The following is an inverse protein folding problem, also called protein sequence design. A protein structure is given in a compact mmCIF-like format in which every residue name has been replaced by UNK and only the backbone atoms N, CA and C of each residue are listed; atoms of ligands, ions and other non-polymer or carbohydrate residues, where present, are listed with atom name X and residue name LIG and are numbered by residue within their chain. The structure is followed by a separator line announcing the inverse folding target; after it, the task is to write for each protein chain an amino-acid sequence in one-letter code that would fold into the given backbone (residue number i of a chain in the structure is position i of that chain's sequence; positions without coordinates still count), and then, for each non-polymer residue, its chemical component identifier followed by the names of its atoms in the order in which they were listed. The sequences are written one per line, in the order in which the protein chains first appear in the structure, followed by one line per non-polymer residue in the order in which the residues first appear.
data_IF_547407117496
#
_entry.id   IF_547407117496
#
_cell.length_a   1.000
_cell.length_b   1.000
_cell.length_c   1.000
_cell.angle_alpha   90.00
_cell.angle_beta   90.00
_cell.angle_gamma   90.00
#
_symmetry.space_group_name_H-M   'P 1'
#
loop_
_entity.id
_entity.type
_entity.pdbx_description
1 polymer ?
#
# COMPACT_ATOMS: atom_id res chain seq x y z
N UNK A 1 -65.82 -58.30 -10.02
CA UNK A 1 -64.85 -58.83 -8.46
C UNK A 1 -65.11 -57.57 -7.53
N UNK A 2 -65.42 -58.02 -6.20
CA UNK A 2 -64.93 -57.44 -4.81
C UNK A 2 -64.01 -57.46 -4.05
N UNK A 3 -63.41 -56.60 -2.89
CA UNK A 3 -63.67 -55.11 -3.12
C UNK A 3 -62.85 -54.50 -2.28
N UNK A 4 -62.27 -53.17 -1.84
CA UNK A 4 -61.42 -52.83 -0.50
C UNK A 4 -60.03 -52.62 -0.89
N UNK A 5 -59.39 -51.97 -0.46
CA UNK A 5 -59.51 -50.59 1.34
C UNK A 5 -58.24 -49.73 0.72
N UNK A 6 -58.50 -48.86 1.91
CA UNK A 6 -57.53 -47.98 2.46
C UNK A 6 -56.89 -46.77 1.68
N UNK A 7 -57.47 -45.32 2.04
CA UNK A 7 -56.33 -44.36 2.15
C UNK A 7 -56.05 -44.34 3.48
N UNK A 8 -55.75 -42.96 4.18
CA UNK A 8 -55.14 -42.03 3.30
C UNK A 8 -53.49 -41.87 3.39
N UNK A 9 -53.02 -40.46 3.57
CA UNK A 9 -53.27 -39.01 3.28
C UNK A 9 -52.47 -38.32 2.16
N UNK A 10 -52.71 -37.22 2.04
CA UNK A 10 -51.51 -35.91 1.29
C UNK A 10 -51.80 -34.96 2.82
N UNK A 11 -50.48 -34.05 2.76
CA UNK A 11 -50.92 -33.36 3.96
C UNK A 11 -50.23 -32.30 2.77
N UNK A 12 -50.91 -30.52 3.17
CA UNK A 12 -50.81 -29.91 1.94
C UNK A 12 -49.49 -28.76 2.36
N UNK A 13 -48.69 -28.34 1.53
CA UNK A 13 -47.68 -27.12 1.11
C UNK A 13 -47.04 -27.38 -0.21
N UNK A 14 -47.44 -26.84 -0.74
CA UNK A 14 -48.64 -25.74 -1.18
C UNK A 14 -47.99 -24.71 -1.53
N UNK A 15 -47.75 -24.82 -3.41
CA UNK A 15 -47.38 -23.53 -4.35
C UNK A 15 -47.25 -24.27 -5.59
N UNK A 16 -48.19 -24.46 -6.53
CA UNK A 16 -48.30 -24.57 -7.83
C UNK A 16 -48.09 -24.09 -8.60
N UNK A 17 -46.74 -24.78 -9.49
CA UNK A 17 -45.78 -23.38 -10.59
C UNK A 17 -46.46 -23.64 -11.45
N UNK A 18 -47.33 -23.03 -11.76
CA UNK A 18 -47.94 -22.67 -13.36
C UNK A 18 -46.87 -22.55 -14.64
N UNK A 19 -46.38 -23.06 -15.26
CA UNK A 19 -45.70 -23.02 -16.27
C UNK A 19 -46.72 -22.03 -17.36
N UNK A 20 -46.64 -20.83 -17.63
CA UNK A 20 -47.00 -20.06 -18.37
C UNK A 20 -46.66 -18.85 -18.19
N UNK A 21 -45.63 -18.06 -19.33
CA UNK A 21 -45.53 -17.37 -19.71
C UNK A 21 -44.77 -15.88 -19.65
N UNK A 22 -43.43 -16.47 -19.10
CA UNK A 22 -42.86 -15.08 -18.82
C UNK A 22 -41.51 -15.01 -19.93
N UNK A 23 -41.05 -13.83 -20.65
CA UNK A 23 -40.31 -13.84 -21.62
C UNK A 23 -39.02 -13.86 -20.91
N UNK A 24 -38.37 -14.85 -22.33
CA UNK A 24 -37.43 -14.83 -21.80
C UNK A 24 -36.31 -14.25 -21.98
N UNK A 25 -35.70 -13.09 -22.71
CA UNK A 25 -34.88 -11.97 -22.34
C UNK A 25 -35.10 -11.40 -20.97
N UNK A 26 -36.26 -11.34 -20.08
CA UNK A 26 -36.21 -11.01 -18.66
C UNK A 26 -35.07 -11.39 -17.49
N UNK A 27 -34.77 -12.99 -17.69
CA UNK A 27 -33.97 -13.65 -16.77
C UNK A 27 -32.41 -13.28 -17.10
N UNK A 28 -32.13 -12.88 -18.31
CA UNK A 28 -30.45 -13.17 -18.58
C UNK A 28 -30.21 -11.40 -17.84
N UNK A 29 -30.89 -10.32 -17.92
CA UNK A 29 -30.34 -9.47 -17.41
C UNK A 29 -30.18 -9.72 -16.26
N UNK A 30 -31.05 -10.58 -15.26
CA UNK A 30 -30.56 -10.15 -13.72
C UNK A 30 -29.50 -10.95 -13.42
N UNK A 31 -29.46 -12.40 -14.73
CA UNK A 31 -27.73 -12.98 -13.66
C UNK A 31 -27.33 -12.19 -14.36
N UNK A 32 -26.68 -11.41 -14.96
CA UNK A 32 -26.06 -10.26 -15.74
C UNK A 32 -25.18 -9.27 -14.60
N UNK A 33 -26.61 -8.87 -13.71
CA UNK A 33 -26.43 -7.96 -12.76
C UNK A 33 -26.14 -8.59 -11.33
N UNK A 34 -26.63 -9.98 -11.22
CA UNK A 34 -25.85 -10.36 -10.06
C UNK A 34 -24.17 -10.83 -10.08
N UNK A 35 -23.39 -11.19 -11.14
CA UNK A 35 -22.09 -11.61 -11.30
C UNK A 35 -21.29 -10.00 -11.35
N UNK A 36 -21.74 -8.91 -11.28
CA UNK A 36 -21.03 -7.20 -11.27
C UNK A 36 -20.81 -7.03 -9.83
N UNK A 37 -21.41 -7.56 -8.95
CA UNK A 37 -21.66 -7.38 -7.10
C UNK A 37 -20.75 -7.55 -6.39
N UNK A 38 -19.96 -8.52 -6.95
CA UNK A 38 -19.08 -9.60 -6.36
C UNK A 38 -17.73 -9.31 -6.16
N UNK A 39 -17.31 -8.16 -7.25
CA UNK A 39 -16.13 -7.98 -7.86
C UNK A 39 -14.92 -7.54 -7.02
N UNK A 40 -15.40 -6.44 -5.77
CA UNK A 40 -14.40 -5.03 -5.50
C UNK A 40 -12.98 -5.90 -4.46
N UNK A 41 -13.28 -7.05 -4.25
CA UNK A 41 -12.20 -7.08 -2.96
C UNK A 41 -10.72 -7.81 -3.41
N UNK A 42 -10.37 -7.83 -4.57
CA UNK A 42 -9.70 -8.41 -5.49
C UNK A 42 -7.88 -6.76 -5.29
N UNK A 43 -9.00 -5.63 -5.57
CA UNK A 43 -8.44 -4.03 -5.86
C UNK A 43 -7.59 -3.93 -4.70
N UNK A 44 -7.59 -4.22 -3.63
CA UNK A 44 -6.55 -3.64 -2.28
C UNK A 44 -4.63 -4.00 -2.73
N UNK A 45 -4.43 -4.66 -3.58
CA UNK A 45 -2.96 -5.18 -3.71
C UNK A 45 -2.20 -3.66 -3.82
N UNK A 46 -1.49 -3.42 -2.35
CA UNK A 46 -0.71 -2.87 -2.61
C UNK A 46 0.66 -3.18 -2.74
N UNK A 47 0.97 -2.97 -4.14
CA UNK A 47 2.41 -3.36 -4.36
C UNK A 47 3.84 -3.23 -3.77
N UNK A 48 4.08 -4.18 -3.01
CA UNK A 48 5.58 -4.37 -2.87
C UNK A 48 6.61 -4.12 -4.17
N UNK A 49 6.57 -3.11 -4.40
CA UNK A 49 7.49 -2.98 -5.95
C UNK A 49 8.51 -1.55 -5.67
N UNK A 50 9.55 -2.11 -6.28
CA UNK A 50 10.85 -1.15 -6.54
C UNK A 50 10.29 0.41 -7.07
N UNK A 51 10.39 1.25 -6.00
CA UNK A 51 9.74 2.44 -6.61
C UNK A 51 11.26 2.96 -7.33
N UNK A 52 11.03 3.85 -8.22
CA UNK A 52 12.33 3.85 -9.31
C UNK A 52 11.63 5.13 -9.72
N UNK A 53 11.28 6.71 -9.12
CA UNK A 53 10.76 7.88 -9.96
C UNK A 53 11.73 8.23 -11.06
N UNK A 54 11.77 8.58 -12.16
CA UNK A 54 12.24 9.57 -13.16
C UNK A 54 13.09 10.87 -12.40
N UNK A 55 12.29 11.82 -11.31
CA UNK A 55 12.56 12.81 -11.07
C UNK A 55 13.47 12.74 -10.29
N UNK A 56 13.83 11.48 -9.05
CA UNK A 56 14.71 11.50 -7.71
C UNK A 56 15.05 10.50 -8.08
N UNK A 57 16.23 9.48 -8.95
CA UNK A 57 17.22 8.59 -8.82
C UNK A 57 17.41 7.87 -7.60
N UNK A 58 16.82 7.17 -6.93
CA UNK A 58 16.71 6.45 -6.26
C UNK A 58 15.90 4.93 -5.92
N UNK A 59 16.30 4.27 -5.75
CA UNK A 59 15.23 3.18 -5.74
C UNK A 59 15.19 2.53 -4.16
N UNK A 60 14.14 2.13 -3.90
CA UNK A 60 13.12 1.92 -2.52
C UNK A 60 12.77 0.51 -2.66
N UNK A 61 12.90 -0.43 -1.54
CA UNK A 61 12.98 -1.17 -1.41
C UNK A 61 12.36 -1.96 -0.15
N UNK A 62 11.28 -2.49 0.55
CA UNK A 62 10.76 -3.01 1.49
C UNK A 62 11.68 -3.58 2.44
N UNK A 63 12.13 -3.71 3.51
CA UNK A 63 12.99 -5.26 3.94
C UNK A 63 12.71 -5.71 5.05
N UNK A 64 11.40 -5.22 5.33
CA UNK A 64 10.51 -5.90 6.27
C UNK A 64 10.10 -4.88 7.71
N UNK A 65 9.32 -5.29 8.46
CA UNK A 65 8.55 -5.08 9.65
C UNK A 65 8.24 -3.37 10.00
N UNK A 66 8.36 -2.66 8.51
CA UNK A 66 8.00 -0.87 8.03
C UNK A 66 9.21 -0.43 7.92
N UNK A 67 10.60 -1.31 7.54
CA UNK A 67 11.67 -0.64 7.26
C UNK A 67 11.76 -0.81 5.84
N UNK A 68 12.50 0.03 5.43
CA UNK A 68 12.56 0.91 3.84
C UNK A 68 13.94 0.76 3.48
N UNK A 69 14.89 0.09 2.88
CA UNK A 69 16.02 0.67 2.19
C UNK A 69 15.99 1.26 0.98
N UNK A 70 16.75 2.79 1.17
CA UNK A 70 16.62 3.80 -0.01
C UNK A 70 18.18 3.97 -0.02
N UNK A 71 18.62 3.36 -2.17
CA UNK A 71 19.52 3.12 -2.73
C UNK A 71 19.54 4.49 -3.64
N UNK A 72 20.77 5.68 -3.43
CA UNK A 72 20.77 6.40 -4.47
C UNK A 72 21.97 6.24 -5.73
N UNK A 73 20.94 6.73 -6.53
CA UNK A 73 21.50 6.46 -8.20
C UNK A 73 21.80 7.53 -8.43
N UNK A 74 23.38 7.89 -8.81
CA UNK A 74 23.78 9.09 -9.43
C UNK A 74 24.77 9.53 -8.00
N UNK A 75 23.99 10.46 -7.69
CA UNK A 75 24.81 11.39 -6.52
C UNK A 75 24.70 10.59 -5.00
N UNK A 76 25.24 11.01 -4.02
CA UNK A 76 25.14 10.05 -2.28
C UNK A 76 24.97 11.61 -1.54
N UNK A 77 23.97 12.41 -2.28
CA UNK A 77 24.05 13.50 -1.15
C UNK A 77 22.62 13.12 -0.50
N UNK A 78 22.83 13.19 1.05
CA UNK A 78 22.08 12.88 2.02
C UNK A 78 20.43 13.60 1.49
N UNK A 79 20.40 14.64 0.74
CA UNK A 79 19.15 15.44 1.10
C UNK A 79 18.67 13.85 -0.56
N UNK A 80 18.99 13.38 -1.08
CA UNK A 80 18.44 12.47 -2.11
C UNK A 80 17.84 11.41 -1.51
N UNK A 81 18.49 11.17 -0.72
CA UNK A 81 17.54 9.72 0.52
C UNK A 81 16.47 10.60 1.21
N UNK A 82 16.60 11.65 0.95
CA UNK A 82 15.37 11.95 2.47
C UNK A 82 14.09 12.68 1.33
N UNK A 83 14.41 13.14 0.26
CA UNK A 83 13.29 13.44 -0.74
C UNK A 83 12.88 12.07 -1.27
N UNK A 84 13.76 10.74 -1.74
CA UNK A 84 13.19 9.70 -1.94
C UNK A 84 12.46 8.90 -0.90
N UNK A 85 12.87 9.09 0.25
CA UNK A 85 11.81 8.45 1.58
C UNK A 85 10.71 9.35 1.89
N UNK A 86 10.96 10.66 2.04
CA UNK A 86 9.67 11.16 2.04
C UNK A 86 8.43 11.57 1.06
N UNK A 87 8.74 11.09 -0.36
CA UNK A 87 8.16 11.53 -1.34
C UNK A 87 7.54 10.19 -0.94
N UNK A 88 8.33 8.75 -1.20
CA UNK A 88 7.49 7.54 -0.89
C UNK A 88 6.43 7.32 0.02
N UNK A 89 6.53 7.86 1.26
CA UNK A 89 6.27 7.76 2.44
C UNK A 89 4.47 8.82 2.57
N UNK A 90 4.24 9.66 1.75
CA UNK A 90 3.46 10.41 1.06
C UNK A 90 2.74 9.79 0.36
N UNK A 91 3.76 9.61 -0.98
CA UNK A 91 2.52 9.22 -2.10
C UNK A 91 2.37 7.40 -2.62
N UNK A 92 3.77 6.65 -2.25
CA UNK A 92 2.82 5.11 -2.00
C UNK A 92 2.26 4.61 -0.81
N UNK A 93 3.15 4.81 0.16
CA UNK A 93 2.58 4.67 1.71
C UNK A 93 1.15 5.24 2.10
N UNK A 94 1.34 6.51 1.48
CA UNK A 94 -0.31 8.03 1.91
C UNK A 94 -0.27 8.04 3.26
N UNK A 95 0.77 7.83 4.02
CA UNK A 95 1.55 8.43 5.53
C UNK A 95 1.09 10.03 6.08
N UNK A 96 0.39 10.51 7.04
CA UNK A 96 0.30 11.63 7.25
C UNK A 96 1.35 12.54 6.99
N UNK A 97 1.60 13.86 6.44
CA UNK A 97 2.64 14.82 6.22
C UNK A 97 3.45 14.83 7.73
N UNK A 98 2.79 14.77 8.52
CA UNK A 98 3.27 15.17 9.89
C UNK A 98 4.32 13.46 10.72
N UNK A 99 4.01 12.28 9.89
CA UNK A 99 4.55 11.48 10.37
C UNK A 99 6.10 11.60 10.12
N UNK A 100 6.54 11.02 11.41
CA UNK A 100 8.17 10.91 11.38
C UNK A 100 8.98 9.82 10.81
N UNK A 101 9.62 10.27 9.35
CA UNK A 101 10.61 8.79 9.30
C UNK A 101 11.78 8.83 9.78
N UNK A 102 12.75 8.20 10.23
CA UNK A 102 13.72 8.02 10.93
C UNK A 102 14.92 6.89 10.36
N UNK A 103 15.87 7.63 10.11
CA UNK A 103 16.84 6.71 9.74
C UNK A 103 16.98 5.40 10.80
N UNK A 104 17.16 4.27 10.14
CA UNK A 104 17.03 2.80 11.18
C UNK A 104 18.28 1.99 11.08
N UNK A 105 19.04 2.37 9.58
CA UNK A 105 20.46 2.12 9.36
C UNK A 105 21.10 3.09 8.77
N UNK A 106 22.29 4.06 9.27
CA UNK A 106 23.07 5.05 8.95
C UNK A 106 23.52 4.59 7.24
N UNK A 107 24.42 5.65 6.68
CA UNK A 107 24.58 5.19 5.43
C UNK A 107 25.81 4.79 5.15
N UNK A 108 25.35 3.37 4.40
CA UNK A 108 26.44 2.25 4.05
C UNK A 108 27.40 2.35 2.54
N UNK A 109 28.36 3.10 3.05
CA UNK A 109 29.58 3.81 1.75
C UNK A 109 29.89 2.51 0.57
N UNK A 110 29.92 1.29 0.98
CA UNK A 110 30.08 0.47 0.02
C UNK A 110 28.63 -0.12 -0.86
N UNK A 111 27.53 -0.47 -0.04
CA UNK A 111 25.87 -0.35 -0.65
C UNK A 111 25.87 0.68 -1.50
N UNK A 112 25.90 1.64 -0.72
CA UNK A 112 25.27 3.04 -1.07
C UNK A 112 23.50 3.14 -0.51
N UNK A 113 23.64 2.55 0.41
CA UNK A 113 22.21 2.31 1.12
C UNK A 113 21.90 2.91 2.12
N UNK A 114 20.60 3.82 2.85
CA UNK A 114 20.08 4.27 4.21
C UNK A 114 19.08 3.16 4.09
N UNK A 115 18.87 2.72 5.54
CA UNK A 115 17.63 2.32 5.88
C UNK A 115 16.86 3.19 6.82
N UNK A 116 15.41 3.18 6.51
CA UNK A 116 14.55 4.32 7.08
C UNK A 116 13.34 3.41 7.79
N UNK A 117 12.70 4.09 8.68
CA UNK A 117 11.42 3.06 9.59
C UNK A 117 10.58 4.39 9.67
N UNK A 118 9.33 3.78 9.85
CA UNK A 118 8.38 4.84 10.64
C UNK A 118 8.23 4.96 11.88
N UNK A 119 8.81 3.72 12.30
CA UNK A 119 9.13 3.74 13.67
C UNK A 119 10.04 4.18 14.41
N UNK A 120 10.83 4.47 15.22
CA UNK A 120 11.92 5.16 16.56
C UNK A 120 12.87 3.51 16.24
N UNK A 121 13.98 4.37 16.13
CA UNK A 121 14.66 3.08 16.13
C UNK A 121 15.32 2.50 17.93
N UNK A 122 15.11 1.46 18.05
CA UNK A 122 15.10 1.06 19.91
C UNK A 122 16.95 1.58 20.26
N UNK A 123 17.13 2.01 21.05
CA UNK A 123 18.30 2.88 21.78
C UNK A 123 19.07 3.70 21.16
N UNK A 124 18.50 4.37 20.32
CA UNK A 124 18.68 5.37 19.30
C UNK A 124 18.30 7.11 20.10
N UNK A 125 19.38 7.59 19.82
CA UNK A 125 19.16 8.76 19.99
C UNK A 125 18.25 9.84 18.65
N UNK A 126 16.55 10.10 19.47
CA UNK A 126 15.75 10.78 18.32
C UNK A 126 15.42 11.99 18.84
N UNK A 127 16.37 13.03 19.14
CA UNK A 127 16.24 14.56 19.21
C UNK A 127 16.70 14.75 18.13
N UNK A 128 15.63 15.92 17.31
CA UNK A 128 15.69 15.98 16.05
C UNK A 128 16.87 17.44 15.72
N UNK A 129 17.89 17.13 15.03
CA UNK A 129 18.92 17.67 14.56
C UNK A 129 18.40 18.95 13.93
N UNK A 130 19.15 19.43 13.58
CA UNK A 130 19.21 21.10 12.60
C UNK A 130 19.73 20.68 11.14
N UNK A 131 20.41 20.08 11.22
CA UNK A 131 21.35 19.52 9.62
C UNK A 131 20.62 18.19 9.45
N UNK A 132 20.58 18.38 7.77
CA UNK A 132 20.19 16.92 6.87
C UNK A 132 21.67 16.14 6.98
N UNK A 133 21.28 14.86 7.58
CA UNK A 133 22.37 13.80 7.57
C UNK A 133 21.54 11.98 7.31
N UNK A 134 22.22 11.28 6.80
CA UNK A 134 21.76 10.32 6.95
C UNK A 134 23.36 9.00 7.86
N UNK A 135 24.17 9.59 8.47
CA UNK A 135 25.11 8.97 8.89
C UNK A 135 24.88 8.83 10.36
N UNK A 136 23.63 9.28 10.99
CA UNK A 136 23.40 8.63 12.46
C UNK A 136 22.36 7.97 12.50
N UNK A 137 22.10 6.80 13.19
CA UNK A 137 20.58 6.25 13.79
C UNK A 137 19.83 7.36 14.24
N UNK A 138 18.97 7.43 14.25
CA UNK A 138 17.76 8.17 15.07
C UNK A 138 17.71 9.37 14.64
N UNK A 139 18.31 10.04 13.34
CA UNK A 139 18.37 11.23 12.62
C UNK A 139 16.59 11.35 12.55
N UNK A 140 15.98 12.03 12.00
CA UNK A 140 14.36 11.99 11.99
C UNK A 140 13.70 13.67 11.72
N UNK A 141 12.82 13.45 10.38
CA UNK A 141 12.55 14.41 10.49
C UNK A 141 10.82 14.22 9.85
N UNK A 142 9.96 15.01 9.70
CA UNK A 142 8.36 14.94 9.07
C UNK A 142 8.06 14.67 7.46
N UNK A 143 7.60 13.47 7.23
CA UNK A 143 7.51 12.87 6.01
C UNK A 143 7.51 13.90 5.15
N UNK A 144 6.62 15.28 5.15
CA UNK A 144 6.53 16.45 4.62
C UNK A 144 7.94 17.44 4.38
N UNK A 145 8.57 17.56 5.76
CA UNK A 145 10.07 17.96 5.28
C UNK A 145 10.76 17.15 4.40
N UNK A 146 10.70 15.77 4.36
CA UNK A 146 11.69 14.79 3.57
C UNK A 146 11.30 15.37 2.37
N UNK A 147 10.16 15.20 1.84
CA UNK A 147 9.69 15.76 0.42
C UNK A 147 9.73 16.62 0.20
N UNK A 148 10.23 17.69 1.09
CA UNK A 148 10.31 19.34 0.47
C UNK A 148 11.46 19.07 -0.26
N UNK A 149 12.40 18.39 -0.02
CA UNK A 149 13.65 18.54 -0.33
C UNK A 149 13.44 17.56 -2.12
N UNK A 150 12.58 17.17 -2.28
CA UNK A 150 11.94 16.96 -4.07
C UNK A 150 12.00 18.30 -4.44
N UNK A 151 11.84 19.33 -4.52
CA UNK A 151 11.62 20.46 -5.12
C UNK A 151 12.51 21.85 -4.69
N UNK A 152 12.96 21.43 -3.58
CA UNK A 152 13.69 22.42 -2.76
C UNK A 152 15.08 22.17 -3.72
N UNK A 153 15.55 23.15 -5.15
CA UNK A 153 16.41 23.12 -5.88
C UNK A 153 17.81 23.54 -5.34
N UNK A 154 18.27 22.75 -3.80
CA UNK A 154 19.52 23.00 -3.88
C UNK A 154 20.58 22.83 -3.88
N UNK A 155 21.30 23.59 -5.10
CA UNK A 155 22.44 23.02 -5.92
C UNK A 155 23.47 22.56 -5.22
N UNK A 156 23.85 21.40 -6.33
CA UNK A 156 24.73 20.03 -6.10
C UNK A 156 26.27 21.12 -5.31
N UNK A 157 26.18 21.06 -3.23
CA UNK A 157 27.66 20.99 -2.99
C UNK A 157 28.37 20.21 -2.93
N UNK A 158 29.07 20.32 -3.87
CA UNK A 158 29.98 19.19 -4.05
C UNK A 158 31.06 19.63 -2.92
N UNK A 159 31.43 18.53 -2.37
CA UNK A 159 32.46 18.53 -1.20
C UNK A 159 33.37 17.05 -1.10
#
# INVERSE_FOLDING_TARGET
MWLYSRGPCLNMNGIEFQLTGFPMARFLVFFLLCTSLLAPLAAQARGFGLSVRPTYRTEIRPVGDGIYEVKAIGSSAAVNYWCGIGDYAIRQLGVPRSQRIYVWKAYEKGARTVQFSLKPPPGADTTPGYSITVNRVGDNMSASSAQNYCYDNFMDFGF
#
